data_IF_290427943019
#
_entry.id   IF_290427943019
#
_cell.length_a   1.000
_cell.length_b   1.000
_cell.length_c   1.000
_cell.angle_alpha   90.00
_cell.angle_beta   90.00
_cell.angle_gamma   90.00
#
_symmetry.space_group_name_H-M   'P 1'
#
loop_
_entity.id
_entity.type
_entity.pdbx_description
1 polymer ?
#
# COMPACT_ATOMS: atom_id res chain seq x y z
N UNK A 1 -11.26 -10.78 13.83
CA UNK A 1 -10.39 -9.83 13.62
C UNK A 1 -10.38 -9.22 12.09
N UNK A 2 -10.69 -8.69 11.45
CA UNK A 2 -10.42 -8.82 9.96
C UNK A 2 -9.25 -8.21 9.76
N UNK A 3 -8.32 -8.76 9.52
CA UNK A 3 -6.97 -8.66 9.15
C UNK A 3 -6.75 -7.88 7.39
N UNK A 4 -7.65 -8.44 6.54
CA UNK A 4 -7.17 -7.88 5.20
C UNK A 4 -8.04 -5.99 5.19
N UNK A 5 -8.70 -6.16 6.00
CA UNK A 5 -9.41 -4.81 6.47
C UNK A 5 -8.10 -3.79 6.90
N UNK A 6 -7.48 -4.67 8.06
CA UNK A 6 -6.65 -3.77 8.40
C UNK A 6 -5.33 -3.63 7.48
N UNK A 7 -4.82 -4.44 6.24
CA UNK A 7 -3.93 -4.51 5.77
C UNK A 7 -4.26 -3.54 4.36
N UNK A 8 -5.72 -3.04 3.83
CA UNK A 8 -6.08 -2.22 3.02
C UNK A 8 -6.02 -0.85 4.09
N UNK A 9 -6.29 -0.61 5.04
CA UNK A 9 -6.45 0.60 5.76
C UNK A 9 -4.68 1.35 6.00
N UNK A 10 -3.90 0.51 6.41
CA UNK A 10 -2.10 0.49 6.35
C UNK A 10 -1.65 0.93 4.69
N UNK A 11 -2.17 0.13 4.04
CA UNK A 11 -1.61 0.34 2.73
C UNK A 11 -1.96 1.39 2.28
N UNK A 12 -3.39 1.98 2.53
CA UNK A 12 -4.10 3.33 1.89
C UNK A 12 -3.67 4.54 2.69
N UNK A 13 -3.22 4.53 4.02
CA UNK A 13 -2.51 5.24 4.37
C UNK A 13 -1.07 5.96 4.26
N UNK A 14 -0.70 4.96 3.33
CA UNK A 14 0.38 4.80 2.78
C UNK A 14 0.56 6.19 1.65
N UNK A 15 -0.57 5.29 1.09
CA UNK A 15 -0.61 6.16 -0.27
C UNK A 15 -1.51 7.55 0.00
N UNK A 16 -2.19 7.86 0.82
CA UNK A 16 -2.64 9.10 1.28
C UNK A 16 -1.77 10.37 1.57
N UNK A 17 -0.77 9.61 2.18
CA UNK A 17 0.37 10.79 2.41
C UNK A 17 1.04 10.85 1.12
N UNK A 18 1.55 10.17 0.04
CA UNK A 18 1.83 10.24 -1.38
C UNK A 18 0.55 11.78 -1.61
N UNK A 19 -0.18 11.52 -1.53
CA UNK A 19 -1.34 12.55 -1.79
C UNK A 19 -1.23 13.46 -1.20
N UNK A 20 -1.86 13.52 0.38
CA UNK A 20 -1.01 15.00 0.99
C UNK A 20 0.36 15.30 1.37
N UNK A 21 1.18 14.76 0.41
CA UNK A 21 2.45 15.85 -0.43
C UNK A 21 2.57 15.97 -1.14
N UNK A 22 1.24 16.08 -2.25
CA UNK A 22 1.02 16.86 -3.42
C UNK A 22 1.70 15.80 -4.62
N UNK A 23 1.87 14.54 -4.39
CA UNK A 23 2.31 13.45 -5.37
C UNK A 23 1.36 12.59 -5.99
N UNK A 24 0.42 12.31 -5.24
CA UNK A 24 -0.34 11.79 -5.85
C UNK A 24 -1.96 12.06 -6.15
N UNK A 25 -2.53 11.85 -6.97
CA UNK A 25 -4.22 12.27 -6.95
C UNK A 25 -5.30 11.28 -7.09
N UNK A 26 -4.52 10.13 -7.29
CA UNK A 26 -5.90 8.60 -7.33
C UNK A 26 -5.12 7.74 -6.51
N UNK A 27 -5.83 6.94 -5.64
CA UNK A 27 -5.87 5.68 -4.74
C UNK A 27 -7.09 4.71 -5.46
N UNK A 28 -6.72 3.81 -6.17
CA UNK A 28 -7.10 2.53 -5.94
C UNK A 28 -7.57 1.19 -5.30
N UNK A 29 -8.17 0.83 -4.52
CA UNK A 29 -8.04 -0.26 -3.59
C UNK A 29 -9.08 -1.25 -4.28
N UNK A 30 -8.84 -2.46 -3.75
CA UNK A 30 -9.53 -3.73 -4.09
C UNK A 30 -9.23 -4.57 -2.70
N UNK A 31 -10.28 -5.32 -2.69
CA UNK A 31 -10.77 -6.04 -1.32
C UNK A 31 -11.75 -7.28 -1.55
N UNK A 32 -11.34 -8.30 -1.48
CA UNK A 32 -11.96 -9.84 -1.70
C UNK A 32 -11.58 -11.18 -1.14
N UNK A 33 -12.47 -11.30 0.00
CA UNK A 33 -12.02 -12.89 0.97
C UNK A 33 -11.12 -12.01 2.03
N UNK A 34 -9.85 -13.09 1.40
CA UNK A 34 -8.40 -12.67 2.05
C UNK A 34 -7.60 -11.88 1.03
N UNK A 35 -8.17 -11.56 -0.09
CA UNK A 35 -6.74 -11.11 -0.84
C UNK A 35 -7.07 -9.39 -1.10
N UNK A 36 -6.16 -8.92 -1.45
CA UNK A 36 -6.42 -7.32 -1.65
C UNK A 36 -5.30 -6.42 -3.01
N UNK A 37 -5.41 -5.43 -3.19
CA UNK A 37 -4.38 -4.53 -3.61
C UNK A 37 -4.68 -3.19 -3.49
N UNK A 38 -3.92 -2.90 -2.87
CA UNK A 38 -3.67 -1.07 -3.10
C UNK A 38 -3.00 -0.23 -4.10
N UNK A 39 -3.13 0.79 -4.63
CA UNK A 39 -2.44 1.26 -5.66
C UNK A 39 -2.39 2.57 -5.57
N UNK A 40 -1.71 3.61 -5.64
CA UNK A 40 -1.50 5.26 -5.72
C UNK A 40 -0.94 5.58 -7.32
N UNK A 41 -1.27 6.61 -7.62
CA UNK A 41 -0.38 7.09 -9.22
C UNK A 41 0.94 8.30 -8.24
N UNK A 42 1.25 7.93 -6.98
CA UNK A 42 2.49 8.87 -6.80
C UNK A 42 3.79 8.65 -7.39
N UNK A 43 4.58 9.10 -6.84
CA UNK A 43 6.06 8.95 -6.90
C UNK A 43 7.12 7.94 -7.32
N UNK A 44 6.09 6.87 -6.56
CA UNK A 44 6.73 5.31 -6.16
C UNK A 44 7.81 5.20 -5.28
N UNK A 45 7.72 4.03 -4.71
CA UNK A 45 8.87 3.98 -3.98
C UNK A 45 10.14 4.28 -3.99
N UNK A 46 11.63 4.55 -3.23
CA UNK A 46 12.64 4.94 -3.74
C UNK A 46 13.14 3.45 -3.95
N UNK A 47 13.92 3.17 -5.73
CA UNK A 47 14.40 2.08 -5.64
C UNK A 47 15.76 1.92 -5.86
N UNK A 48 16.15 3.69 -5.87
CA UNK A 48 18.00 3.37 -5.60
C UNK A 48 17.96 3.33 -4.40
N UNK A 49 17.45 3.87 -3.27
CA UNK A 49 18.12 3.67 -2.00
C UNK A 49 18.90 2.42 -1.13
N UNK A 50 19.54 2.35 -0.50
CA UNK A 50 20.00 1.19 -0.12
C UNK A 50 20.54 1.57 1.59
N UNK A 51 19.68 0.88 2.75
CA UNK A 51 20.03 0.52 3.69
C UNK A 51 20.88 -0.53 4.15
N UNK A 52 22.30 0.12 5.02
CA UNK A 52 23.63 -1.31 5.13
C UNK A 52 23.66 -2.08 4.35
N UNK A 53 23.81 -1.02 2.99
CA UNK A 53 24.07 -2.18 1.79
C UNK A 53 22.80 -3.35 0.79
N UNK A 54 21.43 -2.85 1.58
CA UNK A 54 20.93 -3.89 1.07
C UNK A 54 19.52 -2.94 0.50
N UNK A 55 18.86 -3.06 -0.88
CA UNK A 55 17.93 -2.31 -1.23
C UNK A 55 17.04 -2.29 -0.08
N UNK A 56 16.59 -0.78 0.01
CA UNK A 56 15.60 0.01 0.43
C UNK A 56 14.13 -0.86 0.68
N UNK A 57 13.62 -1.25 -0.29
CA UNK A 57 12.32 -1.75 -0.33
C UNK A 57 12.35 -3.03 0.65
N UNK A 58 13.70 -3.90 -0.07
CA UNK A 58 13.78 -4.83 0.76
C UNK A 58 13.71 -5.18 2.05
N UNK A 59 14.43 -3.91 2.44
CA UNK A 59 14.57 -4.12 4.14
C UNK A 59 13.59 -3.28 4.41
N UNK A 60 12.39 -2.47 4.09
CA UNK A 60 11.22 -2.14 4.78
C UNK A 60 10.23 -3.77 5.06
N UNK A 61 10.14 -4.47 3.84
CA UNK A 61 9.34 -5.46 3.92
C UNK A 61 9.72 -6.78 4.28
N UNK A 62 11.14 -6.56 5.37
CA UNK A 62 11.60 -8.01 5.94
C UNK A 62 12.26 -7.83 7.31
N UNK A 63 12.40 -6.21 7.67
CA UNK A 63 12.81 -5.91 8.67
C UNK A 63 12.06 -5.33 9.49
N UNK A 64 10.92 -5.58 10.69
CA UNK A 64 10.46 -5.19 12.15
C UNK A 64 10.86 -3.99 12.16
N UNK A 65 12.27 -3.86 12.59
CA UNK A 65 12.61 -3.00 13.46
C UNK A 65 12.95 -1.73 12.72
N UNK A 66 12.69 -1.87 11.37
CA UNK A 66 12.81 -0.43 10.61
C UNK A 66 11.55 0.78 10.31
N UNK A 67 11.81 1.68 10.42
CA UNK A 67 13.27 2.48 10.77
C UNK A 67 13.49 3.84 12.04
N UNK A 68 13.12 2.90 13.45
CA UNK A 68 13.49 3.48 13.94
C UNK A 68 14.55 4.28 14.23
N UNK A 69 15.57 3.89 13.85
CA UNK A 69 16.89 4.88 14.13
C UNK A 69 17.53 5.29 12.94
N UNK A 70 17.06 5.54 11.74
CA UNK A 70 18.28 6.44 10.90
C UNK A 70 17.44 8.13 10.46
N UNK A 71 18.41 9.18 11.11
CA UNK A 71 18.09 10.31 11.40
C UNK A 71 18.17 10.70 10.00
N UNK A 72 17.44 11.84 9.43
CA UNK A 72 17.50 12.11 8.14
C UNK A 72 16.43 11.98 6.91
N UNK A 73 15.12 12.27 7.29
CA UNK A 73 13.83 11.98 6.55
C UNK A 73 12.87 11.50 7.73
N UNK A 74 11.49 12.48 7.16
CA UNK A 74 9.91 12.21 8.09
C UNK A 74 10.11 10.78 8.47
N UNK A 75 10.17 10.04 9.77
CA UNK A 75 9.88 9.11 9.89
C UNK A 75 8.36 8.43 9.09
N UNK A 76 9.17 7.53 8.44
CA UNK A 76 7.98 6.56 7.86
C UNK A 76 6.76 6.29 9.16
N UNK A 77 5.93 7.34 9.31
CA UNK A 77 4.64 6.91 10.64
C UNK A 77 3.87 5.82 9.90
N UNK A 78 4.47 4.69 11.00
CA UNK A 78 3.45 3.88 11.01
C UNK A 78 2.49 3.31 11.26
N UNK A 79 1.30 4.08 10.28
CA UNK A 79 0.19 3.59 10.29
C UNK A 79 -0.94 2.69 10.71
N UNK A 80 -0.65 1.81 12.06
CA UNK A 80 -1.01 0.45 12.09
C UNK A 80 -0.03 -0.58 11.96
N UNK A 81 -0.55 -1.29 10.97
CA UNK A 81 0.33 -2.61 10.85
C UNK A 81 1.62 -2.19 9.50
N UNK A 82 2.81 -2.44 10.06
CA UNK A 82 4.22 -2.34 9.45
C UNK A 82 4.41 -3.21 8.40
N UNK A 83 4.90 -2.63 7.26
CA UNK A 83 4.96 -3.46 5.89
C UNK A 83 5.63 -4.57 5.87
N UNK A 84 6.40 -4.71 6.81
CA UNK A 84 7.24 -5.92 7.58
C UNK A 84 6.39 -7.26 7.95
N UNK A 85 5.12 -6.85 9.01
CA UNK A 85 4.46 -6.94 9.61
C UNK A 85 3.35 -7.72 8.42
N UNK A 86 2.96 -6.72 7.86
CA UNK A 86 2.12 -6.92 6.53
C UNK A 86 2.47 -8.54 5.63
N UNK A 87 3.84 -8.46 5.10
CA UNK A 87 4.55 -9.30 4.72
C UNK A 87 4.50 -10.80 5.29
N UNK A 88 4.73 -10.68 7.06
CA UNK A 88 4.79 -11.85 7.38
C UNK A 88 3.33 -12.11 7.63
N UNK A 89 2.32 -11.59 7.57
CA UNK A 89 0.56 -12.04 7.33
C UNK A 89 0.42 -12.60 6.12
N UNK A 90 1.05 -12.23 5.37
CA UNK A 90 0.60 -12.71 3.64
C UNK A 90 1.34 -14.32 3.59
N UNK A 91 0.37 -14.55 3.13
CA UNK A 91 0.85 -16.39 1.98
C UNK A 91 1.55 -15.48 1.01
N UNK A 92 1.31 -14.48 0.31
CA UNK A 92 1.73 -14.24 -0.87
C UNK A 92 1.74 -12.56 -0.92
N UNK A 93 2.87 -11.64 -0.98
CA UNK A 93 3.03 -10.34 -1.38
C UNK A 93 3.60 -10.07 -2.28
N UNK A 94 2.72 -8.85 -3.09
CA UNK A 94 3.87 -8.32 -4.38
C UNK A 94 4.19 -6.80 -4.42
N UNK A 95 4.85 -6.11 -4.71
CA UNK A 95 5.34 -4.60 -4.51
C UNK A 95 5.74 -4.72 -5.62
N UNK A 96 4.91 -3.88 -6.58
CA UNK A 96 5.30 -2.88 -7.89
C UNK A 96 5.50 -1.59 -7.51
N UNK A 97 6.53 -1.29 -8.13
CA UNK A 97 7.08 0.22 -8.21
C UNK A 97 7.48 1.04 -9.59
N UNK A 98 6.49 1.93 -10.04
CA UNK A 98 7.23 2.37 -11.59
C UNK A 98 7.38 3.82 -11.02
N UNK A 99 8.89 4.08 -11.64
CA UNK A 99 9.08 5.74 -11.68
C UNK A 99 8.94 5.96 -13.19
N UNK A 100 9.74 7.33 -13.45
CA UNK A 100 9.72 7.61 -14.81
C UNK A 100 10.74 6.53 -15.49
N UNK A 101 11.44 6.17 -14.92
CA UNK A 101 12.66 5.47 -16.16
C UNK A 101 12.90 4.50 -15.49
N UNK A 102 12.76 3.41 -14.28
CA UNK A 102 12.06 2.12 -13.88
C UNK A 102 10.80 2.09 -12.98
N UNK A 103 11.29 0.38 -13.81
CA UNK A 103 10.23 -0.56 -12.67
C UNK A 103 10.80 -1.25 -12.30
N UNK A 104 10.58 -1.75 -10.64
CA UNK A 104 11.00 -2.73 -9.85
C UNK A 104 9.57 -3.65 -9.30
N UNK A 105 9.14 -5.20 -9.74
CA UNK A 105 8.74 -5.98 -8.91
C UNK A 105 9.55 -6.73 -7.93
N UNK A 106 8.62 -6.42 -6.81
CA UNK A 106 8.95 -8.02 -5.69
C UNK A 106 8.24 -8.56 -5.24
N UNK A 107 8.37 -10.29 -5.26
CA UNK A 107 7.14 -11.35 -4.57
C UNK A 107 8.04 -11.88 -3.85
N UNK A 108 7.09 -11.59 -2.87
CA UNK A 108 7.25 -12.71 -1.38
C UNK A 108 6.34 -13.41 -0.86
N UNK A 109 6.84 -14.83 -0.13
CA UNK A 109 5.90 -16.00 -0.10
C UNK A 109 6.09 -16.42 1.21
N UNK A 110 5.00 -16.66 2.24
CA UNK A 110 5.29 -16.27 3.65
C UNK A 110 6.77 -15.57 4.18
N UNK A 111 6.43 -14.04 3.89
CA UNK A 111 7.42 -13.24 4.80
C UNK A 111 8.93 -13.24 3.85
N UNK A 112 9.13 -14.51 3.29
CA UNK A 112 10.72 -14.58 1.99
C UNK A 112 10.76 -14.02 0.42
N UNK A 113 11.51 -13.01 0.14
CA UNK A 113 11.61 -12.93 -1.35
C UNK A 113 11.97 -13.70 -2.19
N UNK A 114 11.27 -14.24 -2.76
CA UNK A 114 10.92 -15.48 -3.90
C UNK A 114 11.35 -14.71 -5.45
N UNK A 115 10.87 -13.23 -5.52
CA UNK A 115 11.13 -12.61 -7.32
C UNK A 115 11.64 -11.61 -6.97
N UNK A 116 12.46 -11.35 -7.84
CA UNK A 116 12.93 -9.37 -7.94
C UNK A 116 13.13 -9.49 -9.20
N UNK A 117 12.07 -8.68 -9.38
CA UNK A 117 12.81 -8.13 -11.26
C UNK A 117 12.72 -6.66 -10.98
N UNK A 118 13.81 -5.71 -12.21
CA UNK A 118 14.45 -4.74 -12.10
C UNK A 118 14.41 -4.21 -13.33
N UNK A 119 13.92 -3.34 -14.08
CA UNK A 119 13.96 -2.73 -15.38
C UNK A 119 13.65 -1.63 -15.07
N UNK A 120 14.90 -1.13 -15.96
CA UNK A 120 15.57 0.08 -16.79
C UNK A 120 15.16 0.58 -17.77
N UNK A 121 13.60 0.91 -17.91
CA UNK A 121 12.82 1.33 -19.00
C UNK A 121 11.67 2.75 -18.85
N UNK A 122 11.57 3.40 -19.34
CA UNK A 122 10.80 4.04 -19.92
C UNK A 122 9.28 3.92 -19.13
N UNK A 123 8.53 4.50 -18.45
CA UNK A 123 7.14 4.51 -18.14
C UNK A 123 6.47 5.27 -18.50
N UNK A 124 5.33 5.63 -18.40
CA UNK A 124 3.84 6.49 -19.10
C UNK A 124 3.63 6.78 -17.67
N UNK A 125 3.81 5.93 -16.28
CA UNK A 125 3.11 6.87 -15.50
C UNK A 125 3.89 5.74 -14.25
N UNK A 126 3.78 6.71 -12.98
CA UNK A 126 4.89 6.12 -11.49
C UNK A 126 3.48 6.08 -10.96
N UNK A 127 4.20 5.40 -9.83
CA UNK A 127 3.39 5.13 -8.45
C UNK A 127 3.76 4.00 -7.27
N UNK A 128 3.14 3.46 -6.82
CA UNK A 128 2.88 1.97 -6.11
C UNK A 128 1.92 1.43 -5.79
N UNK A 129 2.50 0.24 -6.08
CA UNK A 129 1.01 -1.06 -6.22
C UNK A 129 1.57 -2.22 -5.54
N UNK A 130 0.96 -2.37 -3.95
CA UNK A 130 1.24 -3.48 -3.25
C UNK A 130 -0.72 -4.12 -3.55
N UNK A 131 -0.13 -5.43 -3.44
CA UNK A 131 -1.03 -6.80 -3.40
C UNK A 131 -1.03 -7.99 -2.71
N UNK A 132 -1.89 -8.50 -2.42
CA UNK A 132 -1.32 -10.09 -1.38
C UNK A 132 -2.74 -9.85 -1.05
N UNK A 133 -2.02 -11.43 -0.07
CA UNK A 133 -3.09 -12.52 -0.13
C UNK A 133 -2.52 -12.93 1.71
N UNK A 134 -3.32 -12.59 2.68
CA UNK A 134 -3.67 -12.87 3.62
C UNK A 134 -3.87 -14.42 4.08
N UNK A 135 -2.10 -14.79 5.17
CA UNK A 135 -2.66 -16.20 5.10
C UNK A 135 -3.92 -17.18 5.85
N UNK A 136 -4.69 -18.24 5.20
CA UNK A 136 -5.74 -18.48 5.34
C UNK A 136 -6.05 -19.07 7.16
N UNK A 137 -4.81 -19.20 7.46
CA UNK A 137 -4.76 -19.35 8.83
C UNK A 137 -4.58 -18.37 10.16
N UNK A 138 -4.44 -17.61 9.55
CA UNK A 138 -4.83 -16.02 10.42
C UNK A 138 -6.24 -15.67 10.24
N UNK A 139 -6.77 -15.14 9.07
CA UNK A 139 -8.16 -14.77 8.67
C UNK A 139 -9.14 -15.78 8.85
N UNK A 140 -10.21 -15.40 9.94
CA UNK A 140 -11.03 -15.77 10.37
C UNK A 140 -12.69 -15.41 9.81
N UNK A 141 -12.82 -16.04 8.90
CA UNK A 141 -14.22 -15.26 8.28
C UNK A 141 -14.26 -14.15 6.93
N UNK A 142 -14.57 -13.62 6.75
CA UNK A 142 -14.97 -12.89 5.25
C UNK A 142 -14.27 -11.73 5.56
N UNK A 143 -13.92 -11.11 4.76
CA UNK A 143 -13.38 -9.46 4.61
C UNK A 143 -14.90 -8.54 4.44
N UNK A 144 -15.28 -8.08 5.50
CA UNK A 144 -16.23 -6.95 5.77
C UNK A 144 -16.21 -5.73 4.78
N UNK A 145 -16.34 -6.15 3.27
CA UNK A 145 -16.61 -4.87 1.81
C UNK A 145 -17.17 -3.82 2.34
N UNK A 146 -18.09 -3.90 3.06
CA UNK A 146 -19.03 -2.88 3.25
C UNK A 146 -18.39 -1.55 4.54
N UNK A 147 -17.73 -2.30 5.34
CA UNK A 147 -16.97 -2.20 6.37
C UNK A 147 -15.69 -0.97 5.93
N UNK A 148 -15.05 -1.67 4.86
CA UNK A 148 -13.61 -1.10 4.02
C UNK A 148 -14.01 0.55 3.35
N UNK A 149 -15.27 -0.18 2.39
CA UNK A 149 -16.03 1.40 1.66
C UNK A 149 -16.70 2.25 2.39
N UNK A 150 -16.79 1.84 3.97
CA UNK A 150 -17.13 3.50 4.87
C UNK A 150 -16.31 4.31 5.04
N UNK A 151 -14.93 3.21 5.38
CA UNK A 151 -13.96 3.81 5.81
C UNK A 151 -13.33 4.94 4.41
N UNK A 152 -13.33 4.45 3.59
CA UNK A 152 -12.89 4.77 2.68
C UNK A 152 -13.67 6.00 2.40
N UNK A 153 -14.69 6.10 2.07
CA UNK A 153 -15.52 7.06 1.76
C UNK A 153 -15.08 8.29 2.82
N UNK A 154 -14.60 8.00 4.62
CA UNK A 154 -14.90 9.14 5.34
C UNK A 154 -13.09 9.86 4.98
N UNK A 155 -12.30 8.96 4.58
CA UNK A 155 -11.17 9.29 3.84
C UNK A 155 -11.11 10.22 3.08
N UNK A 156 -12.26 9.89 2.05
CA UNK A 156 -12.40 10.97 0.83
C UNK A 156 -12.89 12.21 1.08
N UNK A 157 -14.37 11.92 1.78
CA UNK A 157 -14.70 13.38 2.51
C UNK A 157 -13.64 14.25 3.03
N UNK A 158 -12.70 13.19 3.75
CA UNK A 158 -11.37 14.41 4.49
C UNK A 158 -10.39 15.03 3.73
N UNK A 159 -10.36 14.50 2.53
CA UNK A 159 -8.98 14.76 1.57
C UNK A 159 -9.49 15.10 0.16
N UNK A 160 -10.28 15.98 -0.07
CA UNK A 160 -10.87 16.68 -1.56
C UNK A 160 -9.46 17.20 -1.74
N UNK A 161 -8.93 17.30 -3.31
CA UNK A 161 -10.14 16.34 -4.36
C UNK A 161 -9.54 15.22 -4.52
N UNK A 162 -9.12 14.26 -3.79
CA UNK A 162 -8.72 13.11 -3.87
C UNK A 162 -9.28 12.54 -4.71
N UNK A 163 -9.06 11.48 -5.67
CA UNK A 163 -9.72 10.57 -6.42
C UNK A 163 -9.74 8.91 -5.54
N UNK A 164 -10.75 8.07 -5.31
CA UNK A 164 -10.50 6.92 -4.74
C UNK A 164 -11.91 5.93 -5.37
N UNK A 165 -10.95 5.21 -5.87
CA UNK A 165 -11.85 3.77 -6.23
C UNK A 165 -11.88 3.00 -5.49
N UNK A 166 -12.69 1.89 -5.32
CA UNK A 166 -12.72 0.79 -4.40
C UNK A 166 -13.64 -0.54 -5.52
N UNK A 167 -12.94 -1.47 -5.35
CA UNK A 167 -13.46 -2.66 -6.37
C UNK A 167 -13.85 -1.83 -7.43
N UNK A 168 -13.34 -1.67 -8.21
CA UNK A 168 -13.55 -0.77 -9.50
C UNK A 168 -14.20 0.14 -9.73
N UNK A 169 -15.26 0.82 -8.52
CA UNK A 169 -15.97 1.69 -8.79
C UNK A 169 -15.19 3.20 -7.96
N UNK A 170 -15.20 4.31 -8.19
CA UNK A 170 -15.28 5.38 -8.11
C UNK A 170 -16.21 5.73 -7.02
N UNK A 171 -15.39 6.16 -6.03
CA UNK A 171 -16.44 6.85 -4.95
C UNK A 171 -16.27 8.06 -4.56
N UNK A 172 -17.58 8.54 -4.10
CA UNK A 172 -18.25 10.09 -4.44
C UNK A 172 -18.50 10.06 -2.74
N UNK A 173 -18.03 11.06 -2.10
CA UNK A 173 -18.16 11.82 -0.69
C UNK A 173 -19.40 12.12 -0.83
N UNK A 174 -20.14 11.34 0.20
CA UNK A 174 -21.38 12.10 0.67
C UNK A 174 -21.43 13.41 0.65
N UNK A 175 -22.23 13.94 -0.34
CA UNK A 175 -23.01 15.30 -0.31
C UNK A 175 -23.71 15.47 1.16
N UNK A 176 -23.03 16.50 1.82
CA UNK A 176 -23.50 17.20 2.92
C UNK A 176 -24.99 17.39 2.57
N UNK A 177 -26.45 16.83 3.42
CA UNK A 177 -27.70 16.98 3.49
C UNK A 177 -27.63 18.34 3.88
N UNK A 178 -28.18 19.17 2.77
CA UNK A 178 -28.93 20.32 3.32
C UNK A 178 -29.69 20.61 4.15
N UNK A 179 -29.78 21.47 5.00
CA UNK A 179 -30.12 21.79 6.35
C UNK A 179 -31.24 22.33 6.15
#
# INVERSE_FOLDING_TARGET
>A
MDITAQAVRALTLYSLAEFQSGHASTIRVSADGTSFCVADDGRGHAIARTVTGSPYLQFIYTHLDYPFAVGEGSPVQLHGIGMSLLNALCSELSVNVQKTDAKLRMKYRDGHLCEEEHLDIPTESTGTAVSGTISPTLQRGQTNAEYIEQWLLNVLASNPPLKLHFNGKELHAPQPSAA
#
